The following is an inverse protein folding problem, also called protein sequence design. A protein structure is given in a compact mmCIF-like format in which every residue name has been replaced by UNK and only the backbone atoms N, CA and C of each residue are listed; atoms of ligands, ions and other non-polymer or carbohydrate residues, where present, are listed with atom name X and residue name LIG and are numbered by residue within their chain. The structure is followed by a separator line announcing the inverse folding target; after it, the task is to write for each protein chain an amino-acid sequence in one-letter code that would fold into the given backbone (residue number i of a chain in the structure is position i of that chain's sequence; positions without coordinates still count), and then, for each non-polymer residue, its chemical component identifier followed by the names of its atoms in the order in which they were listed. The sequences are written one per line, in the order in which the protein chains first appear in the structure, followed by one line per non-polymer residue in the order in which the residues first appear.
data_IF_763903027760
#
_entry.id   IF_763903027760
#
_cell.length_a   1.000
_cell.length_b   1.000
_cell.length_c   1.000
_cell.angle_alpha   90.00
_cell.angle_beta   90.00
_cell.angle_gamma   90.00
#
_symmetry.space_group_name_H-M   'P 1'
#
loop_
_entity.id
_entity.type
_entity.pdbx_description
1 polymer ?
#
# COMPACT_ATOMS: atom_id res chain seq x y z
N UNK A 1 -5.03 2.34 23.45
CA UNK A 1 -4.65 2.26 22.25
C UNK A 1 -4.64 1.24 22.05
N UNK A 2 -4.76 0.14 20.68
CA UNK A 2 -4.42 -1.04 20.58
C UNK A 2 -3.65 -0.66 19.72
N UNK A 3 -2.47 -1.44 18.70
CA UNK A 3 -1.88 -2.02 17.91
C UNK A 3 -1.85 -2.86 16.68
N UNK A 4 -1.71 -3.12 15.72
CA UNK A 4 -1.59 -4.22 15.23
C UNK A 4 -0.47 -5.35 15.16
N UNK A 5 -1.50 -6.80 15.69
CA UNK A 5 -0.04 -7.38 15.80
C UNK A 5 1.11 -7.93 14.93
N UNK A 6 0.68 -7.73 13.59
CA UNK A 6 1.10 -8.20 12.24
C UNK A 6 2.20 -6.94 11.68
N UNK A 7 1.76 -5.62 11.92
CA UNK A 7 2.75 -4.37 11.24
C UNK A 7 3.30 -3.66 12.37
N UNK A 8 2.62 -3.45 13.87
CA UNK A 8 2.69 -2.60 14.77
C UNK A 8 1.77 -0.89 14.42
N UNK A 9 1.52 -0.99 13.43
CA UNK A 9 0.45 0.45 13.26
C UNK A 9 -0.77 0.58 14.71
N UNK A 10 -0.64 1.99 14.82
CA UNK A 10 -1.44 1.90 15.52
C UNK A 10 -3.15 1.73 14.82
N UNK A 11 -4.01 1.24 15.85
CA UNK A 11 -5.13 0.91 15.39
C UNK A 11 -6.57 1.41 16.24
N UNK A 12 -7.54 1.49 15.56
CA UNK A 12 -8.92 2.51 16.02
C UNK A 12 -9.63 1.17 16.56
N UNK A 13 -10.02 2.09 17.83
CA UNK A 13 -10.91 1.20 18.90
C UNK A 13 -12.23 0.91 17.94
N UNK A 14 -12.31 -0.56 17.35
CA UNK A 14 -13.50 -1.22 16.79
C UNK A 14 -13.18 -1.56 15.43
N UNK A 15 -11.86 -1.12 14.67
CA UNK A 15 -11.45 -1.63 13.35
C UNK A 15 -11.76 -2.66 12.97
N UNK A 16 -12.24 -3.47 12.39
CA UNK A 16 -12.15 -5.07 11.83
C UNK A 16 -11.18 -5.55 11.08
N UNK A 17 -10.70 -4.19 10.13
CA UNK A 17 -8.58 -4.57 9.51
C UNK A 17 -8.26 -2.95 10.20
N UNK A 18 -6.65 -3.84 9.86
CA UNK A 18 -5.57 -3.02 10.19
C UNK A 18 -5.93 -2.21 8.72
N UNK A 19 -5.92 -0.66 9.06
CA UNK A 19 -5.94 0.17 7.73
C UNK A 19 -4.56 0.46 7.29
N UNK A 20 -3.71 -0.22 7.82
CA UNK A 20 -1.91 0.10 7.21
C UNK A 20 -1.71 -1.31 6.44
N UNK A 21 -1.98 -2.65 6.98
CA UNK A 21 -1.50 -4.01 6.12
C UNK A 21 -2.70 -4.63 5.76
N UNK A 22 -3.91 -4.27 6.35
CA UNK A 22 -5.26 -5.37 5.91
C UNK A 22 -5.15 -6.40 6.71
N UNK A 23 -4.82 -6.28 8.04
CA UNK A 23 -4.65 -7.62 8.55
C UNK A 23 -6.26 -7.13 9.43
N UNK A 24 -6.34 -9.04 10.06
CA UNK A 24 -8.08 -9.20 10.32
C UNK A 24 -7.89 -8.62 11.81
N UNK A 25 -8.52 -7.60 12.85
CA UNK A 25 -7.98 -7.34 14.05
C UNK A 25 -8.98 -7.91 14.99
N UNK A 26 -8.83 -8.66 16.23
CA UNK A 26 -9.58 -9.03 17.06
C UNK A 26 -10.89 -8.09 17.62
N UNK A 27 -12.02 -8.23 17.14
CA UNK A 27 -12.49 -6.85 18.12
C UNK A 27 -12.95 -7.05 19.09
N UNK A 28 -13.08 -6.57 19.81
CA UNK A 28 -13.52 -6.39 21.26
C UNK A 28 -14.94 -6.60 21.26
N UNK A 29 -15.23 -7.92 21.72
CA UNK A 29 -16.67 -8.29 22.00
C UNK A 29 -17.38 -7.29 23.05
N UNK A 30 -17.88 -6.70 22.69
CA UNK A 30 -18.81 -5.29 23.34
C UNK A 30 -20.45 -5.81 22.81
N UNK A 31 -21.16 -6.70 23.63
CA UNK A 31 -22.37 -7.83 23.97
C UNK A 31 -23.66 -6.30 23.30
N UNK A 32 -24.75 -6.64 22.30
CA UNK A 32 -24.89 -7.56 21.67
C UNK A 32 -26.28 -6.38 21.03
N UNK A 33 -27.54 -7.51 20.57
CA UNK A 33 -27.54 -8.79 19.51
C UNK A 33 -27.82 -8.30 18.20
N UNK A 34 -27.76 -9.12 17.03
CA UNK A 34 -28.91 -9.90 16.01
C UNK A 34 -27.98 -10.45 15.12
N UNK A 35 -27.96 -11.58 14.90
CA UNK A 35 -28.10 -12.27 13.54
C UNK A 35 -26.44 -12.89 13.62
N UNK A 36 -25.85 -13.78 13.82
CA UNK A 36 -24.88 -15.20 13.29
C UNK A 36 -26.30 -16.02 11.94
N UNK A 37 -26.22 -15.20 10.60
CA UNK A 37 -26.68 -15.84 9.99
C UNK A 37 -25.24 -16.50 9.40
N UNK A 38 -24.82 -17.91 9.84
CA UNK A 38 -24.31 -18.40 8.92
C UNK A 38 -24.22 -18.25 7.72
N UNK A 39 -22.81 -17.86 6.57
CA UNK A 39 -22.55 -17.33 5.78
C UNK A 39 -22.51 -18.44 4.47
N UNK A 40 -22.71 -17.64 2.88
CA UNK A 40 -21.96 -18.53 2.23
C UNK A 40 -20.96 -17.76 1.74
N UNK A 41 -19.35 -17.90 1.43
CA UNK A 41 -18.88 -19.10 0.89
C UNK A 41 -17.68 -18.99 0.35
N UNK A 42 -16.13 -19.52 0.38
CA UNK A 42 -15.07 -18.44 -0.53
C UNK A 42 -15.66 -18.72 -1.78
N UNK A 43 -15.73 -18.00 -2.35
CA UNK A 43 -15.45 -17.94 -4.14
C UNK A 43 -13.99 -18.20 -4.50
N UNK A 44 -13.48 -19.46 -4.14
CA UNK A 44 -13.04 -20.26 -5.09
C UNK A 44 -13.55 -19.99 -6.35
N UNK A 45 -13.25 -19.48 -7.64
CA UNK A 45 -13.10 -20.30 -8.81
C UNK A 45 -13.85 -21.17 -9.46
N UNK A 46 -14.96 -20.46 -9.86
CA UNK A 46 -14.56 -20.99 -11.54
C UNK A 46 -14.93 -20.38 -12.70
N UNK A 47 -14.76 -20.47 -13.85
CA UNK A 47 -15.00 -20.58 -15.09
C UNK A 47 -15.38 -18.86 -15.79
N UNK A 48 -13.37 -18.44 -16.25
CA UNK A 48 -14.10 -17.85 -17.64
C UNK A 48 -12.90 -18.33 -18.51
N UNK A 49 -13.47 -18.37 -19.72
CA UNK A 49 -13.24 -19.27 -20.36
C UNK A 49 -11.36 -18.59 -20.79
N UNK A 50 -10.49 -19.52 -21.15
CA UNK A 50 -9.48 -19.71 -21.96
C UNK A 50 -9.10 -18.90 -23.68
N UNK A 51 -8.47 -17.47 -23.15
CA UNK A 51 -8.81 -17.23 -24.55
C UNK A 51 -7.85 -15.38 -24.27
N UNK A 52 -6.56 -15.67 -24.79
CA UNK A 52 -5.78 -14.60 -24.95
C UNK A 52 -5.82 -13.06 -24.41
N UNK A 53 -4.89 -12.46 -23.70
CA UNK A 53 -3.21 -12.13 -24.13
C UNK A 53 -2.88 -12.23 -22.85
N UNK A 54 -1.49 -12.76 -22.47
CA UNK A 54 -0.37 -12.40 -22.23
C UNK A 54 -0.02 -11.32 -23.02
N UNK A 55 0.31 -10.25 -22.39
CA UNK A 55 1.53 -9.10 -22.70
C UNK A 55 0.99 -7.81 -22.02
N UNK A 56 1.68 -7.35 -21.43
CA UNK A 56 2.54 -6.12 -20.80
C UNK A 56 1.73 -4.82 -21.06
N UNK A 57 0.87 -4.70 -19.59
CA UNK A 57 0.48 -2.99 -19.37
C UNK A 57 1.02 -2.98 -17.63
N UNK A 58 2.23 -2.10 -18.12
CA UNK A 58 2.19 -1.90 -16.26
C UNK A 58 1.10 -1.11 -16.25
N UNK A 59 0.27 -1.46 -14.99
CA UNK A 59 -0.20 -0.31 -14.48
C UNK A 59 0.72 0.15 -13.38
N UNK A 60 1.20 1.46 -13.96
CA UNK A 60 1.26 2.73 -13.21
C UNK A 60 1.05 2.91 -12.46
N UNK A 61 0.96 2.04 -11.22
CA UNK A 61 0.83 2.88 -9.84
C UNK A 61 1.55 3.73 -9.62
N UNK A 62 0.64 5.06 -9.09
CA UNK A 62 1.40 6.39 -8.65
C UNK A 62 2.71 6.51 -7.97
N UNK A 63 3.43 6.38 -8.53
CA UNK A 63 4.67 6.04 -8.06
C UNK A 63 5.67 7.48 -7.73
N UNK A 64 4.50 7.97 -7.40
CA UNK A 64 5.29 9.82 -7.10
C UNK A 64 5.85 9.98 -5.91
N UNK A 65 6.72 9.12 -5.45
CA UNK A 65 7.84 8.89 -4.47
C UNK A 65 8.91 9.27 -5.20
N UNK A 66 9.39 8.66 -6.52
CA UNK A 66 10.74 8.51 -7.12
C UNK A 66 10.56 9.75 -7.73
N UNK A 67 9.55 10.79 -8.07
CA UNK A 67 9.49 11.94 -8.56
C UNK A 67 10.64 12.70 -7.91
N UNK A 68 9.79 13.36 -6.38
CA UNK A 68 11.38 13.98 -5.82
C UNK A 68 12.79 13.56 -5.39
N UNK A 69 12.73 12.35 -5.30
CA UNK A 69 14.17 11.53 -5.29
C UNK A 69 15.00 12.08 -6.90
N UNK A 70 14.39 12.07 -8.14
CA UNK A 70 14.73 12.41 -9.16
C UNK A 70 15.31 14.30 -9.44
N UNK A 71 14.09 14.63 -9.03
CA UNK A 71 14.19 16.35 -8.60
C UNK A 71 15.64 16.92 -7.56
N UNK A 72 15.79 15.80 -6.36
CA UNK A 72 16.81 16.27 -5.63
C UNK A 72 18.41 15.88 -6.24
N UNK A 73 18.30 14.62 -6.63
CA UNK A 73 19.39 13.85 -7.48
C UNK A 73 20.01 14.90 -8.65
N UNK A 74 18.94 15.24 -9.21
CA UNK A 74 19.34 16.51 -10.83
C UNK A 74 19.80 18.04 -9.92
N UNK A 75 19.00 18.18 -8.81
CA UNK A 75 19.53 19.64 -8.56
C UNK A 75 21.70 19.68 -7.78
N UNK A 76 21.40 18.58 -6.96
CA UNK A 76 22.80 18.35 -6.31
C UNK A 76 23.89 17.76 -7.37
N UNK A 77 23.75 17.44 -8.95
CA UNK A 77 24.44 17.57 -9.73
C UNK A 77 24.94 18.54 -10.55
N UNK A 78 23.17 19.58 -10.59
CA UNK A 78 23.75 21.14 -11.14
C UNK A 78 24.70 21.52 -10.20
N UNK A 79 24.22 21.60 -9.07
CA UNK A 79 25.25 22.22 -8.00
C UNK A 79 26.60 22.37 -8.11
N UNK A 80 26.96 20.98 -7.94
CA UNK A 80 28.45 20.17 -8.01
C UNK A 80 29.33 21.04 -9.22
N UNK A 81 28.37 20.62 -10.24
CA UNK A 81 29.13 20.90 -11.85
C UNK A 81 28.97 22.73 -11.78
N UNK A 82 28.21 23.53 -11.60
CA UNK A 82 28.66 24.72 -11.69
C UNK A 82 29.74 25.32 -9.91
N UNK A 83 29.93 24.65 -9.30
CA UNK A 83 31.05 25.05 -8.40
C UNK A 83 31.98 24.41 -9.20
N UNK A 84 32.15 23.05 -10.07
CA UNK A 84 33.80 23.02 -10.36
C UNK A 84 33.81 23.64 -11.66
N UNK A 85 32.95 24.32 -12.24
CA UNK A 85 33.19 25.51 -13.25
C UNK A 85 33.81 26.36 -12.68
N UNK A 86 33.06 27.00 -11.78
CA UNK A 86 33.33 28.37 -10.75
C UNK A 86 34.68 28.21 -10.19
N UNK A 87 35.47 27.03 -9.82
CA UNK A 87 36.35 26.62 -9.27
C UNK A 87 37.42 26.51 -10.56
N UNK A 88 37.72 26.22 -11.46
CA UNK A 88 37.97 25.91 -12.81
C UNK A 88 38.69 27.62 -13.58
N UNK A 89 37.66 28.26 -13.56
CA UNK A 89 37.49 29.49 -14.00
C UNK A 89 38.27 30.29 -12.85
#
# INVERSE_FOLDING_TARGET
MKFCPNCGTQTEPGATNCFNCGFALPQPKTASPTNQSSGPTPTKFDDYPVGVQEDTTPATTNDDSHALTWLITAIIIVTVVIALLIFIF
#
